data_IF_597722222470
#
_entry.id   IF_597722222470
#
_cell.length_a   1.000
_cell.length_b   1.000
_cell.length_c   1.000
_cell.angle_alpha   90.00
_cell.angle_beta   90.00
_cell.angle_gamma   90.00
#
_symmetry.space_group_name_H-M   'P 1'
#
loop_
_entity.id
_entity.type
_entity.pdbx_description
1 polymer ?
#
# COMPACT_ATOMS: atom_id res chain seq x y z
N UNK A 1 1.00 18.14 22.53
CA UNK A 1 -0.80 18.23 22.03
C UNK A 1 -0.84 16.94 22.03
N UNK A 2 -2.13 16.33 22.72
CA UNK A 2 -2.72 14.96 22.44
C UNK A 2 -3.74 15.19 21.28
N UNK A 3 -3.64 14.23 20.28
CA UNK A 3 -4.44 14.37 19.41
C UNK A 3 -5.87 13.50 19.72
N UNK A 4 -6.97 14.76 19.73
CA UNK A 4 -8.01 14.15 19.88
C UNK A 4 -9.08 13.89 18.59
N UNK A 5 -8.59 14.46 18.02
CA UNK A 5 -9.19 13.18 16.52
C UNK A 5 -8.50 13.37 15.31
N UNK A 6 -9.03 11.98 14.58
CA UNK A 6 -7.70 11.92 13.16
C UNK A 6 -9.26 11.47 12.41
N UNK A 7 -9.05 12.55 11.14
CA UNK A 7 -9.68 12.27 9.95
C UNK A 7 -9.62 10.71 8.93
N UNK A 8 -10.39 10.05 8.97
CA UNK A 8 -9.83 8.40 8.20
C UNK A 8 -10.76 8.80 6.84
N UNK A 9 -10.00 8.60 5.73
CA UNK A 9 -10.76 9.14 4.68
C UNK A 9 -10.76 7.92 3.80
N UNK A 10 -11.89 7.09 3.20
CA UNK A 10 -11.82 6.12 2.24
C UNK A 10 -12.48 6.11 1.01
N UNK A 11 -12.53 5.26 0.25
CA UNK A 11 -13.88 5.50 -1.17
C UNK A 11 -14.38 3.83 -0.60
N UNK A 12 -15.75 3.76 -1.43
CA UNK A 12 -17.08 3.02 -0.93
C UNK A 12 -16.05 1.71 -0.78
N UNK A 13 -15.24 1.52 -1.32
CA UNK A 13 -15.58 -0.21 -1.44
C UNK A 13 -14.06 -0.44 0.32
N UNK A 14 -13.69 0.52 0.78
CA UNK A 14 -13.25 0.11 2.11
C UNK A 14 -13.94 0.87 3.12
N UNK A 15 -15.11 1.16 3.09
CA UNK A 15 -16.15 1.59 4.69
C UNK A 15 -16.32 0.86 5.43
N UNK A 16 -16.36 -0.89 4.91
CA UNK A 16 -15.93 -1.85 6.33
C UNK A 16 -15.58 -1.85 7.12
N UNK A 17 -14.11 -2.11 6.16
CA UNK A 17 -12.66 -2.09 7.04
C UNK A 17 -12.33 -0.43 7.81
N UNK A 18 -12.48 0.47 7.13
CA UNK A 18 -13.10 1.63 7.73
C UNK A 18 -13.56 1.52 9.09
N UNK A 19 -14.48 1.47 8.78
CA UNK A 19 -15.67 1.05 10.21
C UNK A 19 -14.65 0.09 11.24
N UNK A 20 -14.42 -1.15 11.27
CA UNK A 20 -13.38 -1.84 11.85
C UNK A 20 -12.24 -1.09 12.17
N UNK A 21 -11.54 -0.68 11.42
CA UNK A 21 -10.32 0.56 12.08
C UNK A 21 -10.48 1.65 13.22
N UNK A 22 -11.82 2.15 12.69
CA UNK A 22 -12.41 3.64 13.48
C UNK A 22 -12.55 2.49 14.87
N UNK A 23 -13.46 1.34 14.94
CA UNK A 23 -13.89 0.87 16.01
C UNK A 23 -12.61 0.55 17.31
N UNK A 24 -11.59 -0.20 16.30
CA UNK A 24 -10.13 -0.21 16.95
C UNK A 24 -9.64 0.89 17.67
N UNK A 25 -9.30 1.65 16.75
CA UNK A 25 -8.69 2.82 17.63
C UNK A 25 -9.53 3.87 18.68
N UNK A 26 -10.89 3.62 18.54
CA UNK A 26 -12.03 4.33 19.46
C UNK A 26 -12.04 3.37 20.62
N UNK A 27 -11.68 2.11 21.11
CA UNK A 27 -11.39 1.29 22.13
C UNK A 27 -10.80 1.83 23.26
N UNK A 28 -9.71 3.06 23.03
CA UNK A 28 -9.15 3.50 23.72
C UNK A 28 -10.16 5.22 24.06
N UNK A 29 -9.72 6.15 24.95
CA UNK A 29 -10.70 7.19 25.16
C UNK A 29 -10.44 8.24 24.33
N UNK A 30 -9.47 8.13 23.54
CA UNK A 30 -8.48 9.19 22.90
C UNK A 30 -7.82 8.37 21.78
N UNK A 31 -7.88 8.81 20.22
CA UNK A 31 -8.39 10.20 19.32
C UNK A 31 -9.93 9.30 18.90
N UNK A 32 -11.01 10.12 18.85
CA UNK A 32 -12.06 9.77 18.32
C UNK A 32 -11.38 10.03 16.75
N UNK A 33 -12.41 8.75 15.63
CA UNK A 33 -11.98 8.79 14.36
C UNK A 33 -13.50 9.33 13.68
N UNK A 34 -13.00 10.97 12.67
CA UNK A 34 -13.74 11.00 11.72
C UNK A 34 -13.92 10.22 10.79
N UNK A 35 -14.68 9.75 10.41
CA UNK A 35 -14.36 8.65 8.96
C UNK A 35 -15.55 9.04 7.90
N UNK A 36 -14.61 9.90 6.92
CA UNK A 36 -15.28 10.22 5.46
C UNK A 36 -15.03 8.75 4.43
N UNK A 37 -16.18 8.88 4.01
CA UNK A 37 -16.45 7.57 2.77
C UNK A 37 -17.37 8.54 1.63
N UNK A 38 -16.07 8.60 0.52
CA UNK A 38 -16.26 9.34 -0.44
C UNK A 38 -16.49 8.59 -1.41
N UNK A 39 -16.67 9.32 -3.25
CA UNK A 39 -17.13 8.19 -4.28
C UNK A 39 -15.38 8.61 -4.68
N UNK A 40 -15.48 7.60 -5.66
CA UNK A 40 -13.75 7.00 -6.18
C UNK A 40 -13.14 8.70 -7.04
N UNK A 41 -14.06 9.14 -7.33
CA UNK A 41 -13.97 10.28 -8.01
C UNK A 41 -13.17 11.76 -6.83
N UNK A 42 -13.95 12.00 -5.83
CA UNK A 42 -13.59 12.28 -4.80
C UNK A 42 -12.27 12.15 -4.24
N UNK A 43 -12.70 11.22 -3.84
CA UNK A 43 -11.36 10.03 -3.01
C UNK A 43 -9.97 10.84 -3.83
N UNK A 44 -10.31 10.49 -5.13
CA UNK A 44 -8.96 10.27 -5.47
C UNK A 44 -8.25 11.80 -5.80
N UNK A 45 -9.24 12.83 -5.41
CA UNK A 45 -9.02 14.31 -5.64
C UNK A 45 -8.56 14.77 -4.70
N UNK A 46 -8.90 13.86 -3.13
CA UNK A 46 -8.78 14.02 -2.03
C UNK A 46 -7.52 13.43 -2.11
N UNK A 47 -7.10 12.40 -2.20
CA UNK A 47 -5.55 12.19 -1.92
C UNK A 47 -4.45 12.75 -2.90
N UNK A 48 -4.68 13.46 -4.33
CA UNK A 48 -3.72 14.16 -4.81
C UNK A 48 -3.50 15.74 -4.34
N UNK A 49 -4.83 16.17 -3.71
CA UNK A 49 -4.73 17.54 -3.15
C UNK A 49 -4.17 17.93 -1.63
N UNK A 50 -3.62 16.24 -1.17
CA UNK A 50 -2.73 15.59 0.31
C UNK A 50 -3.57 16.49 1.20
N UNK A 51 -4.97 16.32 1.06
CA UNK A 51 -5.84 16.87 1.87
C UNK A 51 -6.72 15.60 3.03
N UNK A 52 -5.44 14.35 3.53
CA UNK A 52 -5.70 13.49 4.64
C UNK A 52 -5.16 13.29 5.54
N UNK A 53 -5.58 13.07 6.49
CA UNK A 53 -4.50 12.37 7.78
C UNK A 53 -4.37 10.75 7.84
N UNK A 54 -5.13 10.17 7.27
CA UNK A 54 -5.58 8.75 7.49
C UNK A 54 -6.04 8.03 6.34
N UNK A 55 -5.79 6.88 5.34
CA UNK A 55 -6.11 6.45 4.62
C UNK A 55 -6.42 5.09 4.77
N UNK A 56 -6.83 4.49 3.82
CA UNK A 56 -6.88 2.95 3.29
C UNK A 56 -6.87 2.78 1.97
N UNK A 57 -5.91 2.54 1.27
CA UNK A 57 -5.94 2.05 -0.11
C UNK A 57 -4.93 0.51 -0.38
N UNK A 58 -4.75 0.28 -1.46
CA UNK A 58 -4.61 -0.82 -2.41
C UNK A 58 -2.81 -0.53 -2.77
N UNK A 59 -2.05 -1.29 -2.98
CA UNK A 59 -1.27 -1.45 -3.77
C UNK A 59 -0.64 -2.29 -4.15
N UNK A 60 -0.17 -2.30 -5.70
CA UNK A 60 -0.33 -3.43 -6.50
C UNK A 60 0.73 -4.37 -6.65
N UNK A 61 1.83 -3.41 -5.59
CA UNK A 61 3.26 -4.14 -5.59
C UNK A 61 4.32 -3.90 -7.13
N UNK A 62 3.84 -3.34 -8.27
CA UNK A 62 4.65 -2.65 -8.99
C UNK A 62 5.31 -1.29 -8.79
N UNK A 63 6.77 -1.52 -7.97
CA UNK A 63 7.33 -0.42 -7.82
C UNK A 63 6.88 0.66 -7.05
N UNK A 64 6.23 0.25 -6.02
CA UNK A 64 5.63 0.56 -4.65
C UNK A 64 6.77 1.37 -3.84
N UNK A 65 7.52 0.02 -3.99
CA UNK A 65 8.61 0.96 -3.04
C UNK A 65 9.48 2.16 -2.89
N UNK A 66 9.42 2.74 -3.64
CA UNK A 66 9.89 4.37 -3.95
C UNK A 66 8.81 5.65 -3.62
N UNK A 67 8.24 5.10 -3.48
CA UNK A 67 6.88 6.10 -2.83
C UNK A 67 6.82 6.58 -1.70
N UNK A 68 7.53 5.46 -0.38
CA UNK A 68 8.56 6.24 0.73
C UNK A 68 9.57 7.17 0.73
N UNK A 69 10.20 7.43 -0.97
CA UNK A 69 11.46 7.69 -0.80
C UNK A 69 11.11 8.97 -1.75
N UNK A 70 9.92 9.21 -2.49
CA UNK A 70 10.10 10.57 -2.85
C UNK A 70 8.85 11.81 -1.78
N UNK A 71 8.86 12.58 -1.51
CA UNK A 71 8.82 13.28 -0.63
C UNK A 71 7.25 14.02 -1.28
N UNK A 72 7.59 14.22 -2.63
CA UNK A 72 6.58 14.53 -3.61
C UNK A 72 5.30 13.61 -3.50
N UNK A 73 5.02 12.48 -3.48
CA UNK A 73 4.61 11.53 -3.78
C UNK A 73 3.21 11.66 -3.02
N UNK A 74 2.35 10.78 -3.05
CA UNK A 74 0.78 10.88 -2.45
C UNK A 74 0.75 10.74 -0.68
N UNK A 75 1.92 10.12 -0.39
CA UNK A 75 2.02 9.84 1.35
C UNK A 75 2.93 11.40 1.68
N UNK A 76 3.26 12.37 0.97
CA UNK A 76 3.87 13.48 1.35
C UNK A 76 5.00 12.68 2.67
N UNK A 77 6.05 11.72 2.44
CA UNK A 77 6.42 10.93 3.33
C UNK A 77 8.23 11.69 3.36
N UNK A 78 8.26 12.97 3.79
CA UNK A 78 9.53 13.52 3.46
C UNK A 78 10.63 12.98 4.47
N UNK A 79 11.00 12.19 4.29
CA UNK A 79 12.01 11.83 5.63
C UNK A 79 14.16 11.39 4.32
N UNK A 80 14.42 12.03 4.62
CA UNK A 80 15.89 12.43 4.43
C UNK A 80 16.39 10.76 4.40
N UNK A 81 16.36 10.08 5.16
CA UNK A 81 17.59 8.88 5.93
C UNK A 81 16.50 7.76 4.53
N UNK A 82 15.41 7.69 4.58
CA UNK A 82 14.76 6.75 4.05
C UNK A 82 14.89 7.21 2.34
N UNK A 83 14.78 8.19 1.97
CA UNK A 83 15.26 8.55 0.68
C UNK A 83 16.94 8.55 -0.28
N UNK A 84 17.73 8.61 1.24
CA UNK A 84 18.99 7.98 1.01
C UNK A 84 19.04 6.02 0.90
N UNK A 85 18.60 5.44 1.82
CA UNK A 85 18.44 4.49 2.20
C UNK A 85 18.17 3.37 0.50
N UNK A 86 16.78 4.12 0.24
CA UNK A 86 16.81 4.05 -1.45
C UNK A 86 17.19 4.21 -2.39
N UNK A 87 18.46 5.05 -2.67
CA UNK A 87 19.06 5.63 -3.78
C UNK A 87 20.10 4.62 -3.60
N UNK A 88 20.83 4.47 -2.10
CA UNK A 88 21.88 3.10 -1.78
C UNK A 88 21.67 1.95 -2.46
N UNK A 89 19.93 1.43 -2.19
CA UNK A 89 19.25 0.16 -2.74
C UNK A 89 19.76 0.01 -4.18
N UNK A 90 18.59 0.90 -4.78
CA UNK A 90 18.85 1.34 -6.05
C UNK A 90 20.87 1.36 -7.01
N UNK A 91 21.58 1.59 -6.33
CA UNK A 91 23.35 1.54 -6.67
C UNK A 91 23.48 0.28 -6.12
N UNK A 92 22.81 -0.63 -5.84
CA UNK A 92 23.50 -1.84 -5.51
C UNK A 92 23.97 -2.86 -6.89
N UNK A 93 24.98 -3.55 -7.15
CA UNK A 93 25.71 -4.09 -7.82
C UNK A 93 25.13 -5.21 -8.36
N UNK A 94 25.07 -5.87 -7.69
CA UNK A 94 24.54 -7.31 -7.41
C UNK A 94 22.92 -7.71 -6.01
N UNK A 95 22.25 -8.55 -6.34
CA UNK A 95 20.90 -8.89 -5.85
C UNK A 95 21.24 -8.98 -4.82
N UNK A 96 22.40 -9.67 -3.90
CA UNK A 96 22.49 -9.54 -2.60
C UNK A 96 22.52 -8.85 -1.93
N UNK A 97 23.21 -7.89 -2.28
CA UNK A 97 23.52 -6.01 -2.14
C UNK A 97 22.44 -5.49 -1.82
N UNK A 98 21.54 -5.74 -3.07
CA UNK A 98 20.10 -5.15 -3.29
C UNK A 98 19.21 -5.49 -2.18
N UNK A 99 18.85 -6.55 -2.33
CA UNK A 99 18.36 -7.62 -1.09
C UNK A 99 18.59 -6.50 0.19
N UNK A 100 19.74 -6.89 0.20
CA UNK A 100 20.04 -6.43 2.36
C UNK A 100 19.93 -4.83 2.07
N UNK A 101 20.13 -4.25 0.95
CA UNK A 101 19.43 -2.55 1.28
C UNK A 101 18.00 -2.13 1.33
N UNK A 102 17.72 -2.87 0.58
CA UNK A 102 16.14 -3.22 0.80
C UNK A 102 15.68 -3.54 2.06
N UNK A 103 15.88 -4.43 2.68
CA UNK A 103 15.44 -4.97 3.97
C UNK A 103 15.73 -3.55 4.65
N UNK A 104 17.02 -2.93 5.07
CA UNK A 104 17.19 -2.11 6.16
C UNK A 104 16.04 -1.03 5.49
N UNK A 105 16.39 -0.69 4.42
CA UNK A 105 14.47 0.30 3.96
C UNK A 105 13.52 0.53 4.13
N UNK A 106 13.23 -0.87 3.80
CA UNK A 106 11.83 -1.39 4.83
C UNK A 106 11.32 -1.46 6.01
N UNK A 107 12.67 -1.63 6.68
CA UNK A 107 12.81 -1.69 8.16
C UNK A 107 12.74 -0.52 8.73
N UNK A 108 13.51 0.56 8.38
CA UNK A 108 13.75 2.34 8.59
C UNK A 108 11.68 2.79 8.08
N UNK A 109 11.50 2.82 7.13
CA UNK A 109 9.67 2.64 6.81
C UNK A 109 8.43 2.37 8.19
N UNK A 110 9.28 1.05 8.01
CA UNK A 110 8.19 0.50 9.36
C UNK A 110 8.30 0.80 10.97
N UNK A 111 9.74 1.06 10.97
CA UNK A 111 10.06 1.81 12.37
C UNK A 111 9.49 3.11 12.72
N UNK A 112 9.63 3.81 11.41
CA UNK A 112 9.19 5.35 11.82
C UNK A 112 7.40 5.26 11.54
N UNK A 113 7.02 3.94 11.49
CA UNK A 113 5.51 3.71 11.14
C UNK A 113 4.62 4.56 10.21
N UNK A 114 5.72 5.06 9.40
CA UNK A 114 4.97 5.47 7.96
C UNK A 114 3.88 4.91 7.40
N UNK A 115 3.77 3.54 7.40
CA UNK A 115 2.38 2.72 6.83
C UNK A 115 2.38 1.47 7.95
N UNK A 116 0.73 1.18 8.14
CA UNK A 116 0.89 0.07 8.69
C UNK A 116 0.12 -0.80 7.75
N UNK A 117 0.81 -1.58 7.50
CA UNK A 117 0.77 -3.04 6.07
C UNK A 117 -0.08 -4.16 6.81
N UNK A 118 -1.87 -4.07 6.59
CA UNK A 118 -2.94 -4.38 7.26
C UNK A 118 -2.97 -6.19 6.26
N UNK A 119 -2.87 -6.07 5.41
CA UNK A 119 -2.71 -7.70 5.02
C UNK A 119 -2.41 -7.72 3.13
N UNK A 120 -2.27 -9.01 2.64
CA UNK A 120 -2.21 -9.49 1.53
C UNK A 120 -3.43 -10.12 0.54
N UNK A 121 -3.81 -9.05 -0.21
CA UNK A 121 -4.58 -10.19 -0.97
C UNK A 121 -4.48 -11.58 -1.37
N UNK A 122 -4.88 -12.45 -1.38
CA UNK A 122 -5.18 -13.82 -2.04
C UNK A 122 -5.31 -14.25 -3.31
N UNK A 123 -4.84 -13.76 -4.58
CA UNK A 123 -5.94 -13.76 -5.71
C UNK A 123 -6.04 -15.44 -6.24
N UNK A 124 -7.04 -15.67 -6.74
CA UNK A 124 -7.10 -17.28 -7.51
C UNK A 124 -7.30 -17.00 -8.50
N UNK A 125 -6.83 -18.10 -9.23
CA UNK A 125 -7.27 -18.09 -10.63
C UNK A 125 -8.25 -19.57 -10.44
N UNK A 126 -9.11 -19.36 -11.23
CA UNK A 126 -10.21 -20.37 -11.66
C UNK A 126 -10.07 -20.91 -13.47
N UNK A 127 -9.95 -22.25 -13.29
CA UNK A 127 -9.35 -22.70 -14.91
C UNK A 127 -10.32 -24.16 -15.33
N UNK A 128 -10.70 -23.88 -16.28
CA UNK A 128 -11.43 -25.62 -16.56
C UNK A 128 -10.38 -26.79 -16.51
N UNK A 129 -10.15 -27.42 -16.55
CA UNK A 129 -9.42 -28.88 -16.57
C UNK A 129 -8.94 -28.83 -17.91
N UNK A 130 -9.45 -28.11 -18.78
CA UNK A 130 -9.43 -28.30 -20.40
C UNK A 130 -8.18 -27.19 -20.81
N UNK A 131 -8.23 -26.51 -20.05
CA UNK A 131 -7.12 -25.63 -19.85
C UNK A 131 -5.82 -25.29 -19.17
N UNK A 132 -4.47 -25.07 -19.91
CA UNK A 132 -3.24 -25.29 -19.54
C UNK A 132 -2.62 -24.35 -19.72
N UNK A 133 -1.25 -24.15 -18.84
CA UNK A 133 -0.25 -23.07 -18.99
C UNK A 133 -0.45 -22.17 -18.60
N UNK A 134 -1.33 -21.71 -17.56
CA UNK A 134 -1.93 -20.44 -16.88
C UNK A 134 -0.63 -20.41 -15.60
N UNK A 135 -0.60 -18.86 -15.59
CA UNK A 135 0.55 -18.82 -15.01
C UNK A 135 0.14 -19.03 -13.47
N UNK A 136 1.58 -20.26 -12.17
CA UNK A 136 1.38 -20.00 -11.30
C UNK A 136 1.46 -19.12 -10.17
N UNK A 137 1.73 -17.86 -10.52
CA UNK A 137 2.25 -16.89 -9.98
C UNK A 137 1.77 -15.61 -10.80
N UNK A 138 1.58 -14.01 -10.20
CA UNK A 138 1.16 -13.48 -10.74
C UNK A 138 1.53 -12.00 -10.32
N UNK A 139 2.15 -11.48 -10.70
CA UNK A 139 2.95 -10.09 -9.77
C UNK A 139 1.51 -9.00 -9.85
N UNK A 140 0.78 -8.85 -10.96
CA UNK A 140 -0.77 -8.17 -10.84
C UNK A 140 -1.85 -8.77 -11.67
N UNK A 141 -3.05 -8.61 -11.94
CA UNK A 141 -4.09 -8.94 -11.97
C UNK A 141 -3.90 -9.59 -13.34
N UNK A 142 -3.46 -9.05 -14.11
CA UNK A 142 -3.22 -9.00 -15.98
C UNK A 142 -2.14 -10.16 -15.93
N UNK A 143 -3.38 -11.62 -16.71
CA UNK A 143 -2.94 -12.85 -17.07
C UNK A 143 -2.26 -13.34 -18.52
N UNK A 144 -1.11 -13.46 -18.52
CA UNK A 144 -0.55 -13.56 -19.98
C UNK A 144 -1.38 -14.56 -20.80
N UNK A 145 -1.67 -14.18 -21.40
CA UNK A 145 -2.61 -15.21 -22.35
C UNK A 145 -2.04 -16.17 -23.56
N UNK A 146 -1.04 -15.47 -23.73
CA UNK A 146 0.48 -16.52 -24.84
C UNK A 146 0.65 -17.63 -24.38
N UNK A 147 0.66 -18.30 -22.98
CA UNK A 147 1.12 -19.55 -22.68
C UNK A 147 -0.44 -20.58 -22.96
N UNK A 148 -1.15 -19.95 -22.44
CA UNK A 148 -2.68 -21.04 -22.44
C UNK A 148 -2.91 -21.74 -23.85
N UNK A 149 -3.25 -23.28 -22.97
CA UNK A 149 -3.14 -23.65 -24.35
C UNK A 149 -5.20 -24.90 -23.70
N UNK A 150 -5.46 -25.02 -24.95
CA UNK A 150 -7.31 -25.87 -24.65
C UNK A 150 -6.60 -26.83 -25.15
N UNK A 151 -7.34 -27.94 -24.77
CA UNK A 151 -7.45 -29.37 -24.55
C UNK A 151 -8.39 -29.89 -25.67
#
# INVERSE_FOLDING_TARGET
>A
QYLTTVNLVVPEEYRSLAETIKQQIERQPRPTVNLEVLSDEDYAKRIKDGKWELTVMSMDGTDDAGIFADPDSMFHYDHTEAQQAYADARAATNDADYEARMKAYARLISEDAASDWLYTRKCFTVASTKVSGYPTSMINRRMPLAGLTVK
#
